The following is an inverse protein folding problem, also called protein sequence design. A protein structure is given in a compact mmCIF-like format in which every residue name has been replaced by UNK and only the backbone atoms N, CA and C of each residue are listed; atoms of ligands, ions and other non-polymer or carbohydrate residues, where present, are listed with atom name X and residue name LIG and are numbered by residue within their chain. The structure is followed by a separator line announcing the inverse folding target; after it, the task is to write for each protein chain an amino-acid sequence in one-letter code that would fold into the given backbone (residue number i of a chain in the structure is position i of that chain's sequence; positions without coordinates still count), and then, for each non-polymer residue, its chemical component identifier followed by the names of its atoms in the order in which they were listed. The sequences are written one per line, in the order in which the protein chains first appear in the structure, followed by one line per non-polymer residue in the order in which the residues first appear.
data_IF_678005182377
#
_entry.id   IF_678005182377
#
_cell.length_a   1.000
_cell.length_b   1.000
_cell.length_c   1.000
_cell.angle_alpha   90.00
_cell.angle_beta   90.00
_cell.angle_gamma   90.00
#
_symmetry.space_group_name_H-M   'P 1'
#
loop_
_entity.id
_entity.type
_entity.pdbx_description
1 polymer ?
#
# COMPACT_ATOMS: atom_id res chain seq x y z
N UNK A 1 2.68 -3.06 -22.93
CA UNK A 1 2.82 -2.49 -21.52
C UNK A 1 2.13 -3.35 -20.93
N UNK A 2 2.69 -4.36 -19.97
CA UNK A 2 1.42 -5.32 -18.44
C UNK A 2 1.65 -4.38 -17.34
N UNK A 3 1.02 -4.01 -16.80
CA UNK A 3 0.80 -3.12 -15.75
C UNK A 3 0.45 -1.65 -15.81
N UNK A 4 -0.34 -1.14 -15.03
CA UNK A 4 -0.74 0.36 -15.33
C UNK A 4 -0.56 1.07 -14.13
N UNK A 5 0.66 0.82 -12.90
CA UNK A 5 0.86 1.14 -12.06
C UNK A 5 1.99 2.82 -12.59
N UNK A 6 2.73 2.99 -12.04
CA UNK A 6 3.76 3.93 -12.03
C UNK A 6 4.50 3.87 -13.52
N UNK A 7 5.30 2.36 -12.91
CA UNK A 7 6.13 2.22 -14.17
C UNK A 7 5.86 1.90 -15.11
N UNK A 8 4.44 0.79 -15.53
CA UNK A 8 3.72 0.70 -16.86
C UNK A 8 3.35 1.99 -17.19
N UNK A 9 2.63 2.30 -16.54
CA UNK A 9 1.55 4.05 -17.09
C UNK A 9 2.82 5.04 -17.80
N UNK A 10 3.88 5.32 -16.86
CA UNK A 10 5.12 5.95 -17.22
C UNK A 10 5.88 5.48 -18.66
N UNK A 11 6.26 3.73 -18.74
CA UNK A 11 6.70 3.43 -20.08
C UNK A 11 5.60 3.43 -21.34
N UNK A 12 4.49 3.50 -20.90
CA UNK A 12 3.38 3.30 -22.47
C UNK A 12 3.14 4.79 -22.56
N UNK A 13 3.12 5.76 -22.17
CA UNK A 13 3.42 7.17 -21.92
C UNK A 13 4.47 7.37 -22.79
N UNK A 14 5.94 7.20 -22.63
CA UNK A 14 6.76 8.00 -23.03
C UNK A 14 7.19 6.65 -24.74
N UNK A 15 7.25 5.68 -24.42
CA UNK A 15 6.53 4.76 -25.28
C UNK A 15 6.27 5.39 -26.94
N UNK A 16 4.92 5.57 -26.77
CA UNK A 16 4.18 6.25 -27.53
C UNK A 16 4.72 7.77 -27.95
N UNK A 17 4.77 8.94 -27.08
CA UNK A 17 5.46 10.17 -27.04
C UNK A 17 6.41 10.41 -28.40
N UNK A 18 7.49 9.19 -28.00
CA UNK A 18 8.90 9.02 -28.41
C UNK A 18 9.14 8.35 -30.10
N UNK A 19 7.76 7.42 -30.05
CA UNK A 19 7.83 6.24 -31.19
C UNK A 19 6.59 7.01 -32.09
N UNK A 20 5.91 7.70 -31.85
CA UNK A 20 4.94 8.57 -33.11
C UNK A 20 4.15 7.86 -32.99
N UNK A 21 3.96 8.02 -34.70
CA UNK A 21 3.45 7.05 -35.58
C UNK A 21 4.02 5.55 -35.58
N UNK A 22 5.27 5.51 -35.90
CA UNK A 22 6.12 3.99 -35.94
C UNK A 22 6.15 3.25 -34.79
N UNK A 23 5.23 3.51 -33.59
CA UNK A 23 4.96 2.89 -32.49
C UNK A 23 3.75 2.82 -31.75
N UNK A 24 3.15 1.33 -31.79
CA UNK A 24 1.81 1.19 -31.41
C UNK A 24 1.69 0.71 -30.27
N UNK A 25 1.33 1.41 -28.87
CA UNK A 25 1.67 0.82 -27.13
C UNK A 25 -0.16 0.10 -27.33
N UNK A 26 0.56 -0.90 -26.39
CA UNK A 26 -0.66 -1.54 -25.86
C UNK A 26 -0.52 -1.61 -24.42
N UNK A 27 -1.27 -1.08 -23.49
CA UNK A 27 -1.13 -1.24 -22.28
C UNK A 27 -2.21 -2.19 -21.42
N UNK A 28 -2.26 -3.08 -21.05
CA UNK A 28 -3.02 -4.40 -19.93
C UNK A 28 -2.64 -3.91 -18.70
N UNK A 29 -4.09 -3.33 -18.23
CA UNK A 29 -3.89 -3.28 -16.75
C UNK A 29 -5.71 -3.97 -16.50
N UNK A 30 -5.99 -4.41 -15.47
CA UNK A 30 -6.80 -5.00 -14.93
C UNK A 30 -7.84 -4.32 -13.83
N UNK A 31 -7.35 -3.41 -13.22
CA UNK A 31 -8.07 -1.98 -12.71
C UNK A 31 -8.34 -0.91 -13.74
N UNK A 32 -9.69 -0.49 -13.12
CA UNK A 32 -10.32 0.46 -13.92
C UNK A 32 -9.34 1.88 -13.78
N UNK A 33 -8.85 2.13 -12.61
CA UNK A 33 -8.42 3.33 -12.37
C UNK A 33 -7.09 3.29 -11.50
N UNK A 34 -6.16 3.69 -11.89
CA UNK A 34 -4.59 4.12 -10.89
C UNK A 34 -5.13 4.64 -10.07
N UNK A 35 -4.72 3.86 -9.01
CA UNK A 35 -4.93 4.49 -7.34
C UNK A 35 -3.09 4.71 -6.89
N UNK A 36 -3.47 6.11 -6.30
CA UNK A 36 -1.59 6.40 -5.67
C UNK A 36 -1.44 5.94 -4.74
N UNK A 37 -0.48 5.25 -4.76
CA UNK A 37 -0.37 4.43 -3.21
C UNK A 37 0.66 5.62 -2.60
N UNK A 38 1.87 6.14 -2.88
CA UNK A 38 2.20 7.04 -1.90
C UNK A 38 1.32 8.08 -1.16
N UNK A 39 0.42 8.57 -1.40
CA UNK A 39 -0.54 9.83 -1.04
C UNK A 39 -1.88 9.09 -0.23
N UNK A 40 -1.66 7.63 0.04
CA UNK A 40 -2.69 6.97 0.55
C UNK A 40 -2.53 7.33 2.05
N UNK A 41 -1.61 7.84 2.82
CA UNK A 41 -1.90 7.86 4.33
C UNK A 41 -2.27 8.92 4.29
N UNK A 42 -2.61 10.14 3.54
CA UNK A 42 -3.10 11.12 3.83
C UNK A 42 -4.33 11.07 3.77
N UNK A 43 -4.77 10.02 3.52
CA UNK A 43 -6.42 9.76 3.52
C UNK A 43 -6.56 8.82 5.61
N UNK A 44 -5.67 8.24 5.62
CA UNK A 44 -5.94 7.37 6.56
C UNK A 44 -5.93 8.59 8.15
N UNK A 45 -5.06 9.69 7.31
CA UNK A 45 -4.67 11.27 8.34
C UNK A 45 -6.06 12.11 8.31
N UNK A 46 -6.92 11.70 7.04
CA UNK A 46 -8.28 12.30 6.87
C UNK A 46 -8.14 13.35 6.01
N UNK A 47 -6.82 14.29 5.20
CA UNK A 47 -6.39 15.11 4.80
C UNK A 47 -6.83 15.35 3.14
N UNK A 48 -7.40 13.79 2.94
CA UNK A 48 -7.29 13.67 1.52
C UNK A 48 -8.62 12.50 1.67
N UNK A 49 -9.47 12.00 0.32
CA UNK A 49 -10.54 11.10 0.21
C UNK A 49 -9.52 10.52 -0.65
N UNK A 50 -10.24 8.81 -1.29
CA UNK A 50 -9.53 8.52 -2.08
C UNK A 50 -9.57 8.48 -3.33
N UNK A 51 -10.76 9.28 -3.83
CA UNK A 51 -11.44 9.82 -5.15
C UNK A 51 -10.27 10.46 -5.54
N UNK A 52 -9.32 11.77 -4.40
CA UNK A 52 -8.19 12.54 -4.78
C UNK A 52 -7.06 11.74 -5.40
N UNK A 53 -6.91 10.45 -5.11
CA UNK A 53 -6.26 9.87 -5.43
C UNK A 53 -6.32 8.92 -6.80
N UNK A 54 -7.08 8.83 -7.49
CA UNK A 54 -7.93 7.88 -8.16
C UNK A 54 -7.82 8.49 -9.39
N UNK A 55 -7.15 8.26 -10.54
CA UNK A 55 -6.74 8.64 -11.99
C UNK A 55 -7.31 7.75 -12.69
N UNK A 56 -8.10 8.03 -13.57
CA UNK A 56 -8.88 7.34 -15.05
C UNK A 56 -7.45 6.85 -15.91
N UNK A 57 -7.33 6.23 -17.02
CA UNK A 57 -6.49 5.76 -17.76
C UNK A 57 -6.88 7.02 -19.07
N UNK A 58 -8.18 7.27 -19.16
CA UNK A 58 -7.76 8.43 -20.15
C UNK A 58 -7.44 9.04 -20.75
N UNK A 59 -6.11 10.08 -19.90
CA UNK A 59 -5.25 10.51 -20.54
C UNK A 59 -3.90 9.68 -21.28
N UNK A 60 -3.89 8.50 -21.09
CA UNK A 60 -2.91 7.69 -22.27
C UNK A 60 -3.75 6.92 -23.46
N UNK A 61 -4.58 7.02 -22.83
CA UNK A 61 -5.76 6.64 -24.22
C UNK A 61 -5.71 8.13 -25.20
N UNK A 62 -6.44 9.26 -24.86
CA UNK A 62 -6.20 10.37 -25.58
C UNK A 62 -4.54 10.65 -25.97
N UNK A 63 -3.30 9.89 -25.65
CA UNK A 63 -2.25 10.22 -25.85
C UNK A 63 -2.15 9.16 -26.77
N UNK A 64 -3.04 8.09 -27.32
CA UNK A 64 -2.93 7.54 -28.47
C UNK A 64 -2.33 6.05 -27.85
N UNK A 65 -2.26 5.45 -26.61
CA UNK A 65 -1.85 3.98 -25.94
C UNK A 65 -3.13 3.63 -26.06
N UNK A 66 -3.72 2.36 -26.82
CA UNK A 66 -4.13 1.34 -26.68
C UNK A 66 -4.44 1.06 -24.83
N UNK A 67 -5.46 0.98 -24.42
CA UNK A 67 -5.81 0.68 -23.25
C UNK A 67 -6.88 -0.48 -22.98
N UNK A 68 -6.28 -1.63 -22.48
CA UNK A 68 -7.17 -3.03 -22.34
C UNK A 68 -7.17 -2.72 -21.30
N UNK A 69 -8.55 -3.21 -20.72
CA UNK A 69 -8.88 -3.86 -19.47
C UNK A 69 -9.09 -5.11 -19.59
N UNK A 70 -7.73 -5.84 -19.01
CA UNK A 70 -7.85 -7.15 -18.72
C UNK A 70 -6.56 -8.11 -17.85
N UNK A 71 -6.58 -9.09 -17.90
CA UNK A 71 -5.56 -9.89 -16.63
C UNK A 71 -5.38 -10.65 -17.87
N UNK A 72 -3.47 -11.07 -17.70
CA UNK A 72 -2.67 -11.84 -18.32
C UNK A 72 -2.52 -12.86 -17.73
N UNK A 73 -2.42 -13.97 -18.77
CA UNK A 73 -2.52 -15.79 -17.76
C UNK A 73 -1.39 -16.11 -18.73
N UNK A 74 -0.58 -15.80 -19.34
CA UNK A 74 0.80 -16.12 -19.90
C UNK A 74 1.10 -15.53 -20.94
N UNK A 75 2.42 -15.45 -20.74
CA UNK A 75 3.45 -15.18 -22.16
C UNK A 75 4.18 -16.06 -22.56
N UNK A 76 4.52 -16.49 -23.42
CA UNK A 76 4.80 -17.10 -24.52
C UNK A 76 6.24 -15.92 -25.41
N UNK A 77 7.37 -16.41 -24.39
CA UNK A 77 8.58 -15.37 -24.80
C UNK A 77 9.32 -15.66 -26.31
N UNK A 78 9.04 -16.97 -26.56
CA UNK A 78 9.87 -17.21 -28.01
C UNK A 78 8.63 -16.69 -29.47
N UNK A 79 7.59 -16.82 -29.28
CA UNK A 79 6.19 -16.53 -29.93
C UNK A 79 5.81 -15.14 -29.85
N UNK A 80 6.55 -14.89 -28.59
CA UNK A 80 6.14 -13.17 -28.13
C UNK A 80 4.46 -13.00 -28.38
N UNK A 81 3.82 -14.34 -27.80
CA UNK A 81 2.35 -14.19 -27.83
C UNK A 81 1.82 -13.91 -26.20
N UNK A 82 1.05 -13.22 -25.91
CA UNK A 82 0.19 -13.37 -24.38
C UNK A 82 -1.05 -13.33 -24.59
N UNK A 83 -1.12 -14.15 -23.86
CA UNK A 83 -2.96 -15.01 -23.43
C UNK A 83 -3.40 -14.08 -22.40
N UNK A 84 -4.71 -13.90 -22.39
CA UNK A 84 -5.64 -13.39 -21.60
C UNK A 84 -6.93 -13.70 -21.08
N UNK A 85 -7.40 -12.92 -19.77
CA UNK A 85 -8.29 -13.71 -19.37
C UNK A 85 -9.76 -13.75 -19.84
N UNK A 86 -9.99 -12.39 -21.12
CA UNK A 86 -11.25 -12.06 -21.59
C UNK A 86 -10.82 -11.50 -23.38
N UNK A 87 -9.57 -11.12 -23.46
CA UNK A 87 -9.25 -10.70 -24.83
C UNK A 87 -8.68 -12.02 -25.76
N UNK A 88 -8.89 -11.92 -26.89
CA UNK A 88 -8.20 -13.06 -27.92
C UNK A 88 -6.48 -12.88 -27.80
N UNK A 89 -5.63 -13.97 -27.59
CA UNK A 89 -4.53 -13.88 -28.15
C UNK A 89 -3.74 -13.05 -28.97
N UNK A 90 -2.54 -12.21 -28.60
CA UNK A 90 -2.01 -11.45 -29.13
C UNK A 90 -0.93 -11.93 -29.18
N UNK A 91 0.33 -10.93 -30.46
CA UNK A 91 1.15 -11.39 -30.47
C UNK A 91 1.83 -9.73 -30.56
N UNK A 92 3.00 -9.76 -29.68
CA UNK A 92 3.78 -8.64 -30.04
C UNK A 92 5.13 -8.58 -30.22
N UNK A 93 5.54 -7.51 -30.56
CA UNK A 93 7.38 -7.39 -31.27
C UNK A 93 8.05 -6.86 -29.50
N UNK A 94 7.87 -5.99 -29.10
CA UNK A 94 8.05 -6.31 -27.60
C UNK A 94 7.15 -6.15 -26.46
N UNK A 95 7.89 -6.83 -25.60
CA UNK A 95 6.64 -6.62 -23.71
C UNK A 95 7.28 -6.00 -22.91
N UNK A 96 7.04 -5.35 -22.30
CA UNK A 96 7.56 -4.44 -20.98
C UNK A 96 6.74 -5.04 -20.12
N UNK A 97 7.58 -5.42 -19.33
CA UNK A 97 6.66 -5.92 -17.70
C UNK A 97 6.74 -5.53 -16.33
N UNK A 98 5.60 -5.01 -15.79
CA UNK A 98 4.94 -3.91 -14.75
C UNK A 98 4.39 -4.19 -13.70
N UNK A 99 4.60 -5.20 -13.55
CA UNK A 99 3.22 -5.80 -12.45
C UNK A 99 3.20 -5.20 -11.56
N UNK A 100 3.92 -4.56 -10.63
CA UNK A 100 4.35 -4.01 -9.40
C UNK A 100 4.91 -5.46 -8.36
N UNK A 101 4.56 -4.97 -6.93
CA UNK A 101 4.58 -6.34 -5.98
C UNK A 101 3.37 -6.79 -5.31
N UNK A 102 3.35 -7.65 -4.80
CA UNK A 102 1.99 -7.72 -3.75
C UNK A 102 2.95 -7.61 -2.27
N UNK A 103 2.19 -8.31 -1.26
CA UNK A 103 2.59 -8.45 -0.03
C UNK A 103 2.26 -10.02 0.57
N UNK A 104 3.89 -10.74 1.42
CA UNK A 104 3.66 -11.76 1.63
C UNK A 104 3.01 -12.10 2.83
N UNK A 105 1.39 -11.96 2.95
CA UNK A 105 0.98 -12.30 4.28
C UNK A 105 1.59 -13.28 4.94
N UNK A 106 1.90 -14.38 4.35
CA UNK A 106 2.55 -16.17 5.03
C UNK A 106 3.66 -15.82 5.49
N UNK A 107 4.35 -14.69 5.72
CA UNK A 107 5.16 -14.26 6.69
C UNK A 107 4.93 -14.04 8.24
N UNK A 108 3.68 -14.18 8.40
CA UNK A 108 2.65 -13.89 9.74
C UNK A 108 1.59 -14.49 10.31
N UNK A 109 1.90 -15.43 11.13
CA UNK A 109 1.03 -16.42 10.96
C UNK A 109 -0.42 -16.46 11.42
N UNK A 110 -1.45 -16.75 11.00
CA UNK A 110 -2.76 -16.04 11.37
C UNK A 110 -3.19 -14.94 10.51
N UNK A 111 -2.36 -14.24 9.57
CA UNK A 111 -3.05 -13.68 8.46
C UNK A 111 -3.36 -13.68 7.53
N UNK A 112 -4.17 -14.82 7.40
CA UNK A 112 -5.22 -15.67 5.97
C UNK A 112 -6.07 -14.66 5.64
N UNK A 113 -6.66 -14.89 4.83
CA UNK A 113 -7.37 -14.08 3.66
C UNK A 113 -8.76 -13.40 4.56
N UNK A 114 -9.18 -14.51 5.45
CA UNK A 114 -10.28 -13.86 6.15
C UNK A 114 -9.72 -12.82 7.55
N UNK A 115 -8.22 -13.35 8.04
CA UNK A 115 -8.05 -12.04 8.98
C UNK A 115 -7.90 -10.90 8.37
N UNK A 116 -7.27 -10.95 6.96
CA UNK A 116 -7.16 -10.07 6.38
C UNK A 116 -8.61 -8.78 5.61
N UNK A 117 -9.74 -9.61 6.35
CA UNK A 117 -11.06 -8.26 5.78
C UNK A 117 -10.89 -7.69 7.68
N UNK A 118 -10.50 -7.69 8.74
CA UNK A 118 -10.67 -7.30 9.57
C UNK A 118 -8.80 -6.54 10.42
N UNK A 119 -8.32 -7.41 10.00
CA UNK A 119 -6.76 -6.84 10.48
C UNK A 119 -6.40 -6.14 9.28
N UNK A 120 -6.00 -4.79 8.99
CA UNK A 120 -6.14 -3.85 7.67
C UNK A 120 -4.85 -3.33 7.49
N UNK A 121 -3.93 -3.91 6.56
CA UNK A 121 -2.97 -3.48 6.17
C UNK A 121 -2.45 -2.07 5.40
N UNK A 122 -3.77 -1.93 4.06
CA UNK A 122 -4.14 -0.68 3.78
C UNK A 122 -2.34 -0.33 3.01
N UNK A 123 -1.28 -1.11 2.53
CA UNK A 123 -0.44 -0.67 1.89
C UNK A 123 -0.41 -0.84 0.44
N UNK A 124 -1.33 -1.54 -0.27
CA UNK A 124 -2.10 -1.40 -1.44
C UNK A 124 -3.65 -0.06 -1.41
N UNK A 125 -2.87 0.99 -2.10
CA UNK A 125 -4.29 1.81 -1.66
C UNK A 125 -5.53 1.43 -2.50
N UNK A 126 -6.38 1.84 -1.91
CA UNK A 126 -7.81 1.33 -2.85
C UNK A 126 -8.73 0.95 -1.32
N UNK A 127 -10.07 0.28 -1.63
CA UNK A 127 -10.88 -0.40 -0.45
C UNK A 127 -9.88 -0.27 0.73
N UNK A 128 -9.25 -1.06 1.13
CA UNK A 128 -8.65 -1.17 2.40
C UNK A 128 -7.75 0.05 2.55
N UNK A 129 -7.79 1.16 2.40
CA UNK A 129 -7.37 2.10 2.81
C UNK A 129 -8.60 3.16 3.54
N UNK A 130 -9.73 2.80 2.89
CA UNK A 130 -11.34 3.15 2.98
C UNK A 130 -11.57 2.70 4.56
N UNK A 131 -11.42 1.30 4.38
CA UNK A 131 -12.12 0.62 5.25
C UNK A 131 -11.09 1.11 6.73
N UNK A 132 -9.92 0.92 6.59
CA UNK A 132 -8.88 1.25 7.73
C UNK A 132 -9.24 2.66 8.02
N UNK A 133 -9.34 3.58 7.42
CA UNK A 133 -9.99 5.02 8.11
C UNK A 133 -10.93 4.71 8.47
N UNK A 134 -12.13 4.11 8.26
CA UNK A 134 -13.32 3.64 8.86
C UNK A 134 -13.54 3.17 10.17
N UNK A 135 -12.15 2.45 10.66
CA UNK A 135 -12.21 1.55 11.66
C UNK A 135 -11.63 2.90 12.56
N UNK A 136 -10.39 3.43 11.84
CA UNK A 136 -10.06 4.56 13.11
C UNK A 136 -11.09 5.19 13.62
N UNK A 137 -12.04 6.25 12.45
CA UNK A 137 -12.90 6.68 12.78
C UNK A 137 -14.07 6.13 13.96
N UNK A 138 -13.95 4.71 13.99
CA UNK A 138 -15.23 4.06 14.86
C UNK A 138 -14.65 3.82 16.29
N UNK A 139 -13.25 3.55 16.48
CA UNK A 139 -12.67 2.99 17.26
C UNK A 139 -12.89 4.59 18.66
N UNK A 140 -13.05 3.93 19.70
CA UNK A 140 -13.15 4.64 20.76
C UNK A 140 -11.84 6.14 21.02
N UNK A 141 -12.81 6.84 21.54
CA UNK A 141 -11.20 8.07 22.30
C UNK A 141 -10.74 7.40 23.29
N UNK A 142 -9.31 6.88 23.41
CA UNK A 142 -8.66 5.84 24.28
C UNK A 142 -8.31 5.06 23.52
N UNK A 143 -8.77 4.40 22.86
CA UNK A 143 -8.22 3.38 22.01
C UNK A 143 -6.56 3.20 21.53
N UNK A 144 -6.91 2.00 20.94
CA UNK A 144 -4.95 1.52 20.98
C UNK A 144 -4.72 1.36 19.23
N UNK A 145 -4.31 1.73 18.78
CA UNK A 145 -3.68 1.72 17.47
C UNK A 145 -2.61 0.75 17.34
N UNK A 146 -2.25 -0.21 16.47
CA UNK A 146 -0.90 -1.00 16.21
C UNK A 146 -0.47 -0.97 15.15
N UNK A 147 0.99 -0.75 15.10
CA UNK A 147 1.39 -0.76 13.73
C UNK A 147 2.45 -1.96 13.98
N UNK A 148 2.74 -2.90 12.97
CA UNK A 148 3.88 -3.53 13.01
C UNK A 148 4.52 -3.00 11.66
N UNK A 149 5.69 -2.80 11.86
CA UNK A 149 7.11 -2.46 10.52
C UNK A 149 7.63 -3.85 10.41
N UNK A 150 7.72 -4.54 9.54
CA UNK A 150 8.84 -5.83 9.07
C UNK A 150 10.52 -5.24 8.90
N UNK A 151 10.71 -6.50 8.96
CA UNK A 151 12.21 -6.22 8.96
C UNK A 151 12.76 -5.93 7.66
N UNK A 152 13.88 -4.99 7.47
CA UNK A 152 14.40 -4.35 6.53
C UNK A 152 15.25 -5.26 5.62
N UNK A 153 15.16 -5.64 4.70
CA UNK A 153 14.29 -4.14 3.21
C UNK A 153 13.45 -4.64 2.97
N UNK A 154 12.33 -3.38 3.58
CA UNK A 154 10.77 -3.48 2.85
C UNK A 154 10.51 -2.06 2.05
N UNK A 155 9.36 -2.41 1.47
CA UNK A 155 8.92 -1.04 0.44
C UNK A 155 8.65 -0.31 1.13
N UNK A 156 9.37 0.99 1.14
CA UNK A 156 8.84 2.52 0.75
C UNK A 156 9.50 2.80 2.87
N UNK A 157 10.53 2.55 2.84
CA UNK A 157 10.84 2.47 4.53
C UNK A 157 10.76 3.93 4.85
N UNK A 158 10.40 5.17 4.78
CA UNK A 158 9.54 6.05 5.54
C UNK A 158 8.23 5.65 5.35
N UNK A 159 7.70 5.13 5.11
CA UNK A 159 5.80 5.24 4.85
C UNK A 159 5.38 4.53 6.41
N UNK A 160 5.95 3.61 6.94
CA UNK A 160 5.12 3.10 8.12
C UNK A 160 5.70 4.69 9.29
N UNK A 161 6.23 5.09 9.68
CA UNK A 161 6.79 6.32 10.38
C UNK A 161 5.95 7.54 10.05
N UNK A 162 5.54 7.90 8.51
CA UNK A 162 5.06 8.95 8.33
C UNK A 162 3.23 8.63 8.33
N UNK A 163 2.73 7.09 8.05
CA UNK A 163 1.78 6.54 8.93
C UNK A 163 1.27 7.02 10.59
N UNK A 164 2.25 6.88 11.24
CA UNK A 164 2.23 7.10 12.29
C UNK A 164 2.03 8.62 12.68
N UNK A 165 2.89 9.46 11.99
CA UNK A 165 2.70 10.86 12.06
C UNK A 165 1.12 10.93 11.63
N UNK A 166 0.53 10.66 10.29
CA UNK A 166 -0.90 10.85 10.20
C UNK A 166 -1.63 10.22 11.25
N UNK A 167 -2.31 8.92 11.23
CA UNK A 167 -2.80 8.81 12.93
C UNK A 167 -2.63 9.60 13.68
N UNK A 168 -1.27 10.03 14.16
CA UNK A 168 -0.98 10.47 15.60
C UNK A 168 -1.86 12.19 15.07
N UNK A 169 -1.73 12.99 13.77
CA UNK A 169 -2.24 14.11 13.85
C UNK A 169 -3.74 13.39 13.45
N UNK A 170 -4.30 13.03 13.50
CA UNK A 170 -5.96 12.54 13.65
C UNK A 170 -6.04 12.23 14.52
N UNK A 171 -5.63 11.22 15.72
CA UNK A 171 -5.60 11.68 17.34
C UNK A 171 -5.75 12.77 17.75
N UNK A 172 -4.67 13.47 17.80
CA UNK A 172 -4.27 14.60 18.01
C UNK A 172 -5.84 15.85 18.25
N UNK A 173 -6.33 15.49 17.28
CA UNK A 173 -7.67 16.52 16.96
C UNK A 173 -9.21 16.00 17.48
N UNK A 174 -8.82 14.75 17.47
CA UNK A 174 -10.05 13.85 17.61
C UNK A 174 -10.66 12.78 18.04
N UNK A 175 -9.52 12.29 18.94
CA UNK A 175 -8.97 11.57 19.65
C UNK A 175 -7.73 11.63 20.36
N UNK A 176 -8.30 12.34 21.50
CA UNK A 176 -6.60 12.81 22.04
C UNK A 176 -6.51 12.12 23.20
N UNK A 177 -7.17 11.16 23.63
CA UNK A 177 -6.68 10.05 24.22
C UNK A 177 -6.49 8.87 24.24
N UNK A 178 -6.22 8.27 23.02
CA UNK A 178 -5.89 7.14 22.27
C UNK A 178 -4.53 7.51 22.16
N UNK A 179 -3.80 5.73 21.57
CA UNK A 179 -2.56 5.50 21.59
C UNK A 179 -2.30 5.00 20.46
N UNK A 180 -0.83 5.27 20.10
CA UNK A 180 0.11 4.41 19.00
C UNK A 180 1.23 3.57 19.39
N UNK A 181 0.42 2.33 18.94
CA UNK A 181 2.05 1.00 19.60
C UNK A 181 2.52 1.08 18.17
N UNK A 182 3.83 1.36 17.91
CA UNK A 182 4.89 0.70 16.64
C UNK A 182 5.78 0.10 16.78
N UNK A 183 5.34 -1.59 16.64
CA UNK A 183 6.00 -2.68 17.07
C UNK A 183 7.15 -2.61 15.72
N UNK A 184 8.26 -2.00 15.56
CA UNK A 184 9.35 -1.96 14.46
C UNK A 184 10.01 -3.46 15.14
N UNK A 185 10.53 -3.82 13.92
CA UNK A 185 11.39 -5.88 13.83
C UNK A 185 12.77 -4.91 13.64
N UNK A 186 12.77 -4.08 13.31
CA UNK A 186 13.79 -3.25 13.11
C UNK A 186 14.61 -2.55 14.66
N UNK A 187 16.25 -2.64 14.81
CA UNK A 187 16.50 -1.82 15.81
C UNK A 187 16.60 -0.42 16.22
N UNK A 188 16.26 -0.08 14.90
CA UNK A 188 15.94 1.93 14.94
C UNK A 188 15.12 1.95 13.70
N UNK A 189 14.86 3.47 13.99
CA UNK A 189 14.08 3.82 13.02
C UNK A 189 15.04 3.82 11.38
N UNK A 190 14.50 3.01 10.34
CA UNK A 190 15.63 2.88 9.42
C UNK A 190 15.13 4.15 8.08
N UNK A 191 14.59 4.90 8.32
CA UNK A 191 14.56 6.51 7.22
C UNK A 191 14.23 7.30 8.41
N UNK A 192 15.19 8.51 7.72
CA UNK A 192 14.56 9.68 8.22
C UNK A 192 14.28 10.39 9.96
N UNK A 193 15.10 9.29 10.28
CA UNK A 193 15.00 9.44 11.82
C UNK A 193 14.64 10.12 12.89
N UNK A 194 15.64 11.66 12.41
CA UNK A 194 15.93 12.99 13.00
C UNK A 194 14.31 13.56 13.12
N UNK A 195 13.49 13.86 11.80
CA UNK A 195 12.41 14.18 11.69
C UNK A 195 11.28 13.89 12.24
N UNK A 196 11.10 12.36 12.26
CA UNK A 196 10.34 11.62 12.99
C UNK A 196 10.74 11.65 14.34
N UNK A 197 11.21 11.50 14.96
CA UNK A 197 11.55 11.71 16.67
C UNK A 197 11.24 13.09 17.02
N UNK A 198 11.53 14.08 16.11
CA UNK A 198 11.08 15.61 16.73
C UNK A 198 10.10 15.63 16.63
N UNK A 199 8.71 15.01 15.73
CA UNK A 199 7.57 15.15 15.79
C UNK A 199 6.91 14.35 16.65
N UNK A 200 7.62 13.40 16.88
CA UNK A 200 7.27 12.55 18.01
C UNK A 200 7.49 12.91 19.39
N UNK A 201 8.54 13.08 19.58
CA UNK A 201 8.71 13.64 21.01
C UNK A 201 8.40 15.55 21.29
N UNK A 202 7.98 16.21 19.91
CA UNK A 202 7.17 17.36 19.99
C UNK A 202 5.62 17.07 20.52
N UNK A 203 5.20 18.00 19.30
CA UNK A 203 3.29 18.03 19.24
C UNK A 203 2.77 16.64 19.20
N UNK A 204 3.63 15.68 19.16
CA UNK A 204 2.90 13.99 19.29
C UNK A 204 3.43 12.83 21.05
N UNK A 205 3.74 14.33 21.74
CA UNK A 205 4.31 13.90 22.73
C UNK A 205 3.37 13.34 23.62
N UNK A 206 3.89 11.59 24.07
CA UNK A 206 3.00 10.86 25.05
C UNK A 206 2.12 10.11 24.26
N UNK A 207 1.73 10.11 22.51
CA UNK A 207 0.82 9.78 22.32
C UNK A 207 1.13 8.43 21.40
N UNK A 208 2.37 8.22 21.29
CA UNK A 208 3.32 7.15 20.49
C UNK A 208 3.92 6.50 21.52
N UNK A 209 3.73 5.21 21.24
CA UNK A 209 4.68 4.55 21.96
C UNK A 209 5.85 3.78 20.81
N UNK A 210 6.89 3.36 20.71
CA UNK A 210 7.78 3.18 19.92
C UNK A 210 8.40 1.80 19.98
N UNK A 211 9.00 0.78 19.51
CA UNK A 211 9.30 -0.53 20.07
C UNK A 211 9.98 -1.01 19.12
N UNK A 212 11.43 -0.51 19.16
CA UNK A 212 12.23 -1.62 17.96
C UNK A 212 12.61 -3.14 18.22
N UNK A 213 13.20 -3.57 17.45
CA UNK A 213 13.14 -5.01 17.67
C UNK A 213 11.83 -5.74 18.27
N UNK A 214 10.97 -5.18 17.74
CA UNK A 214 9.74 -6.06 18.28
C UNK A 214 8.97 -6.81 16.85
N UNK A 215 9.47 -7.63 16.39
CA UNK A 215 9.43 -8.34 15.17
C UNK A 215 7.52 -9.20 15.39
N UNK A 216 6.53 -8.74 15.26
CA UNK A 216 5.15 -9.21 14.69
C UNK A 216 5.48 -10.77 14.08
N UNK A 217 5.33 -11.91 14.32
CA UNK A 217 5.42 -13.40 13.97
C UNK A 217 3.87 -13.67 13.68
N UNK A 218 3.03 -13.09 14.45
CA UNK A 218 1.56 -13.91 14.64
C UNK A 218 0.58 -13.10 15.00
N UNK A 219 -0.69 -12.92 14.75
CA UNK A 219 -1.63 -12.34 14.91
C UNK A 219 -2.94 -13.56 15.22
N UNK A 220 -3.99 -12.87 16.06
CA UNK A 220 -4.88 -13.41 16.77
C UNK A 220 -6.00 -12.20 16.21
N UNK A 221 -6.36 -12.23 15.05
CA UNK A 221 -7.62 -11.90 14.09
C UNK A 221 -8.75 -11.48 15.11
N UNK A 222 -9.15 -12.82 15.90
CA UNK A 222 -10.73 -12.64 16.61
C UNK A 222 -10.38 -11.52 17.91
N UNK A 223 -9.31 -11.12 18.39
CA UNK A 223 -8.71 -10.89 19.46
C UNK A 223 -8.61 -9.58 19.05
N UNK A 224 -7.84 -9.74 18.22
CA UNK A 224 -7.05 -8.20 17.28
C UNK A 224 -5.57 -7.85 17.67
N UNK A 225 -5.11 -9.33 18.44
CA UNK A 225 -3.99 -8.96 19.35
C UNK A 225 -2.66 -9.48 18.29
N UNK A 226 -1.30 -8.23 17.89
CA UNK A 226 -0.65 -9.14 17.52
C UNK A 226 0.54 -9.68 18.41
N UNK A 227 1.33 -11.10 17.84
CA UNK A 227 2.09 -11.49 19.16
C UNK A 227 3.54 -11.34 18.05
N UNK A 228 4.30 -10.93 19.30
CA UNK A 228 5.78 -10.74 19.01
C UNK A 228 6.89 -12.04 18.42
N UNK A 229 7.79 -12.48 18.15
CA UNK A 229 8.90 -13.62 17.85
C UNK A 229 9.43 -13.67 20.33
N UNK A 230 8.77 -13.01 20.37
CA UNK A 230 9.53 -12.92 22.03
C UNK A 230 7.99 -13.76 22.99
N UNK A 231 6.86 -13.86 22.04
CA UNK A 231 6.11 -14.28 22.68
C UNK A 231 5.09 -12.85 23.26
N UNK A 232 5.72 -11.82 23.38
CA UNK A 232 4.18 -10.74 23.48
C UNK A 232 2.97 -10.64 22.98
N UNK A 233 1.84 -10.56 23.65
CA UNK A 233 0.96 -10.07 23.36
C UNK A 233 0.22 -8.89 23.51
N UNK A 234 0.03 -7.80 22.03
CA UNK A 234 -0.46 -6.74 21.96
C UNK A 234 -1.64 -6.61 21.55
N UNK A 235 -2.84 -6.10 22.29
CA UNK A 235 -4.02 -5.98 21.83
C UNK A 235 -4.23 -4.73 21.46
N UNK A 236 -5.20 -4.46 20.48
CA UNK A 236 -5.19 -3.64 19.74
C UNK A 236 -7.22 -2.84 19.19
N UNK A 237 -7.41 -1.80 19.44
CA UNK A 237 -8.65 -1.61 18.99
C UNK A 237 -8.56 -1.67 17.34
N UNK A 238 -7.83 -1.31 16.65
CA UNK A 238 -7.45 -1.04 15.09
C UNK A 238 -5.76 -1.22 15.15
#
# INVERSE_FOLDING_TARGET
VIGGGYGGATAAKYLKKWGGAGVQVTLVERQQHFISCPLSNLVLGGSRRIEDLTLPYSGLAEAGVIVVRDEVLSIDRVTRKVTFVRTPEQSFDRIVLSPGVDLNFSAVQGLDDEAQKTILHAWKAGPQTVALRRQLEAMPDGGVYVLSIPLAPYRCPPGPYERTCQVAHYFKTHKPRSKIVVLDANPDITSKKGLFLQEWNGQYKGMIDYQPNMKVTEVDARNRTAITELGDRIEADV
#
